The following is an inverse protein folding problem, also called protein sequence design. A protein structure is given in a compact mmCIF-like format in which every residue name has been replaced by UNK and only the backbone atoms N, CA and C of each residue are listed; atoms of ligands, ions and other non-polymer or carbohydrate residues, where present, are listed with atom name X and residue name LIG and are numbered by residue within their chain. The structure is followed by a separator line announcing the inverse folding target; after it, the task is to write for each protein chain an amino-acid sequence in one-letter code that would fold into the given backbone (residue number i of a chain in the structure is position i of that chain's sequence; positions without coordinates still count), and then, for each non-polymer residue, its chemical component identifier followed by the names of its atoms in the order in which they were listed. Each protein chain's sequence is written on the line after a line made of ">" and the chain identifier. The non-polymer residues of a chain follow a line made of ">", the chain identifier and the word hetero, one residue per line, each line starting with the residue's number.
data_IF_351718509121
#
_entry.id   IF_351718509121
#
_cell.length_a   1.000
_cell.length_b   1.000
_cell.length_c   1.000
_cell.angle_alpha   90.00
_cell.angle_beta   90.00
_cell.angle_gamma   90.00
#
_symmetry.space_group_name_H-M   'P 1'
#
loop_
_entity.id
_entity.type
_entity.pdbx_description
1 polymer ?
#
# COMPACT_ATOMS: atom_id res chain seq x y z
N UNK A 1 8.64 -26.17 16.52
CA UNK A 1 8.21 -24.76 16.64
C UNK A 1 8.72 -23.81 14.87
N UNK A 2 8.17 -23.25 14.57
CA UNK A 2 8.90 -22.49 13.33
C UNK A 2 9.24 -20.77 13.85
N UNK A 3 9.94 -20.74 13.71
CA UNK A 3 10.96 -19.49 14.07
C UNK A 3 10.62 -18.36 12.95
N UNK A 4 10.31 -17.28 12.69
CA UNK A 4 10.03 -16.30 12.31
C UNK A 4 11.21 -15.10 11.93
N UNK A 5 11.41 -14.82 10.72
CA UNK A 5 12.29 -13.74 10.65
C UNK A 5 11.89 -12.55 10.69
N UNK A 6 10.74 -12.20 9.52
CA UNK A 6 10.92 -11.02 9.11
C UNK A 6 9.63 -11.24 7.66
N UNK A 7 8.56 -10.02 7.77
CA UNK A 7 7.75 -10.29 6.34
C UNK A 7 8.68 -10.47 4.93
N UNK A 8 8.49 -11.07 4.39
CA UNK A 8 9.22 -10.86 3.12
C UNK A 8 8.51 -10.10 1.91
N UNK A 9 7.38 -10.68 1.83
CA UNK A 9 6.82 -9.81 0.91
C UNK A 9 5.11 -9.25 1.46
N UNK A 10 4.15 -8.25 0.69
CA UNK A 10 2.92 -8.73 0.73
C UNK A 10 2.12 -9.09 -0.82
N UNK A 11 1.31 -9.20 -1.08
CA UNK A 11 0.64 -9.61 -2.67
C UNK A 11 -0.13 -9.26 -2.44
N UNK A 12 -0.57 -8.96 -3.34
CA UNK A 12 -1.98 -7.64 -3.71
C UNK A 12 -2.47 -8.35 -5.56
N UNK A 13 -4.00 -8.82 -5.32
CA UNK A 13 -4.79 -9.46 -6.47
C UNK A 13 -5.15 -7.43 -6.65
N UNK A 14 -5.15 -7.66 -8.14
CA UNK A 14 -5.65 -6.14 -9.02
C UNK A 14 -6.21 -6.59 -10.00
N UNK A 15 -6.70 -5.96 -10.42
CA UNK A 15 -8.43 -6.41 -11.61
C UNK A 15 -7.42 -5.97 -12.99
N UNK A 16 -6.83 -4.98 -13.47
CA UNK A 16 -6.23 -4.39 -14.32
C UNK A 16 -4.99 -3.54 -13.62
N UNK A 17 -4.35 -4.52 -14.21
CA UNK A 17 -2.03 -3.87 -14.10
C UNK A 17 -1.86 -2.60 -14.24
N UNK A 18 -2.56 -1.94 -15.39
CA UNK A 18 -2.07 -0.69 -16.07
C UNK A 18 -2.50 0.15 -15.16
N UNK A 19 -4.07 0.27 -14.54
CA UNK A 19 -5.20 1.13 -14.08
C UNK A 19 -3.77 1.29 -12.46
N UNK A 20 -3.83 -0.16 -12.23
CA UNK A 20 -2.41 -0.61 -10.83
C UNK A 20 -1.46 0.73 -10.68
N UNK A 21 -0.62 0.22 -11.72
CA UNK A 21 0.34 0.83 -11.93
C UNK A 21 0.38 2.42 -12.28
N UNK A 22 -0.79 3.07 -12.67
CA UNK A 22 -1.00 4.30 -12.40
C UNK A 22 -1.24 4.70 -11.06
N UNK A 23 -1.07 4.07 -10.57
CA UNK A 23 -2.02 4.49 -8.51
C UNK A 23 -0.60 4.31 -8.20
N UNK A 24 0.38 2.87 -8.27
CA UNK A 24 1.46 2.91 -7.31
C UNK A 24 2.75 3.10 -7.84
N UNK A 25 3.09 3.27 -9.01
CA UNK A 25 4.28 3.36 -10.04
C UNK A 25 3.85 5.13 -10.14
N UNK A 26 3.02 5.53 -10.60
CA UNK A 26 2.65 7.31 -10.97
C UNK A 26 2.26 7.78 -9.56
N UNK A 27 1.30 7.69 -8.44
CA UNK A 27 1.11 8.36 -7.56
C UNK A 27 1.72 8.23 -6.30
N UNK A 28 1.80 7.26 -6.23
CA UNK A 28 2.50 6.88 -5.05
C UNK A 28 4.24 6.69 -5.04
N UNK A 29 4.48 6.83 -6.43
CA UNK A 29 5.89 7.02 -6.79
C UNK A 29 6.96 5.50 -6.37
N UNK A 30 5.92 4.21 -5.63
CA UNK A 30 6.69 3.55 -5.46
C UNK A 30 7.64 2.63 -6.89
N UNK A 31 9.17 2.59 -6.08
CA UNK A 31 9.94 2.27 -7.31
C UNK A 31 10.02 0.45 -7.66
N UNK A 32 9.41 0.34 -8.76
CA UNK A 32 9.58 -1.31 -9.60
C UNK A 32 10.69 -1.62 -9.73
N UNK A 33 10.61 -2.75 -9.27
CA UNK A 33 12.04 -3.77 -9.16
C UNK A 33 11.77 -4.92 -10.23
N UNK A 34 13.02 -5.66 -10.54
CA UNK A 34 13.00 -6.10 -11.52
C UNK A 34 12.20 -8.05 -11.55
N UNK A 35 11.10 -8.21 -11.88
CA UNK A 35 9.95 -9.28 -11.65
C UNK A 35 10.54 -10.66 -12.24
N UNK A 36 11.18 -11.57 -12.09
CA UNK A 36 11.29 -12.67 -12.81
C UNK A 36 10.25 -13.53 -13.84
N UNK A 37 10.35 -14.36 -14.50
CA UNK A 37 9.56 -14.44 -16.09
C UNK A 37 8.64 -15.53 -15.32
N UNK A 38 7.71 -15.08 -14.23
CA UNK A 38 6.34 -15.78 -14.65
C UNK A 38 5.79 -16.09 -15.27
N UNK A 39 4.76 -16.95 -15.65
CA UNK A 39 3.84 -17.10 -16.21
C UNK A 39 2.47 -16.44 -16.01
N UNK A 40 2.64 -15.58 -14.77
CA UNK A 40 1.59 -14.81 -14.03
C UNK A 40 1.71 -13.27 -14.79
N UNK A 41 0.50 -12.45 -14.94
CA UNK A 41 0.98 -10.80 -15.27
C UNK A 41 1.00 -10.20 -13.86
N UNK A 42 1.58 -9.04 -13.38
CA UNK A 42 1.93 -8.28 -12.35
C UNK A 42 3.68 -7.65 -12.67
N UNK A 43 3.36 -7.08 -11.23
CA UNK A 43 4.90 -6.26 -10.94
C UNK A 43 5.21 -5.99 -9.49
N UNK A 44 6.18 -5.55 -9.40
CA UNK A 44 7.02 -6.26 -7.74
C UNK A 44 7.52 -4.52 -7.59
N UNK A 45 7.39 -3.94 -6.55
CA UNK A 45 7.70 -2.78 -5.89
C UNK A 45 8.76 -3.02 -4.75
N UNK A 46 9.80 -1.94 -4.56
CA UNK A 46 10.67 -2.38 -3.09
C UNK A 46 10.20 -1.55 -2.68
N UNK A 47 9.93 -1.66 -0.96
CA UNK A 47 9.36 -1.21 0.12
C UNK A 47 10.64 -1.40 0.95
N UNK A 48 11.82 -0.62 1.36
CA UNK A 48 13.21 -0.81 1.95
C UNK A 48 13.65 -2.34 1.95
N UNK A 49 13.42 -2.69 2.62
CA UNK A 49 14.46 -4.63 2.07
C UNK A 49 12.98 -5.05 1.72
N UNK A 50 11.43 -5.00 1.85
CA UNK A 50 10.59 -6.11 1.68
C UNK A 50 10.17 -5.63 0.29
N UNK A 51 9.22 -6.62 -0.38
CA UNK A 51 8.36 -5.90 -1.50
C UNK A 51 7.13 -6.14 -1.76
N UNK A 52 6.41 -5.18 -2.37
CA UNK A 52 4.83 -5.70 -2.79
C UNK A 52 5.12 -6.06 -4.09
N UNK A 53 4.30 -6.97 -4.24
CA UNK A 53 3.73 -8.07 -5.59
C UNK A 53 2.40 -7.35 -5.88
N UNK A 54 2.20 -6.82 -6.95
CA UNK A 54 1.03 -6.89 -7.71
C UNK A 54 0.86 -8.13 -8.96
N UNK A 55 -0.58 -8.67 -8.85
CA UNK A 55 -0.74 -9.84 -9.67
C UNK A 55 -2.20 -9.55 -10.07
N UNK A 56 -2.18 -9.51 -11.76
CA UNK A 56 -3.46 -9.22 -12.24
C UNK A 56 -3.93 -10.61 -11.99
N UNK A 57 -5.29 -10.25 -11.63
CA UNK A 57 -6.21 -11.16 -11.72
C UNK A 57 -7.81 -10.30 -11.56
N UNK A 58 -8.38 -10.67 -12.60
CA UNK A 58 -9.69 -10.00 -12.83
C UNK A 58 -10.72 -10.30 -11.86
N UNK A 59 -11.12 -11.58 -11.62
CA UNK A 59 -12.01 -12.27 -10.69
C UNK A 59 -11.92 -12.00 -9.18
N UNK A 60 -9.95 -11.34 -8.86
CA UNK A 60 -9.89 -10.86 -7.75
C UNK A 60 -10.99 -9.64 -7.35
N UNK A 61 -11.86 -9.80 -6.06
CA UNK A 61 -11.43 -8.64 -5.36
C UNK A 61 -11.64 -9.43 -3.97
N UNK A 62 -11.76 -7.70 -3.36
CA UNK A 62 -11.30 -7.49 -2.12
C UNK A 62 -12.98 -7.83 -0.99
N UNK A 63 -13.32 -7.85 -0.16
CA UNK A 63 -14.56 -8.14 0.36
C UNK A 63 -15.41 -6.21 0.73
N UNK A 64 -14.39 -5.48 0.84
CA UNK A 64 -14.77 -4.08 0.77
C UNK A 64 -16.07 -3.29 -0.54
N UNK A 65 -16.81 -2.87 0.34
CA UNK A 65 -18.28 -2.24 -0.34
C UNK A 65 -17.99 -0.80 -1.38
N UNK A 66 -17.14 -0.06 0.30
CA UNK A 66 -16.55 1.44 -0.25
C UNK A 66 -15.97 1.88 0.88
N UNK A 67 -14.89 2.83 0.91
CA UNK A 67 -14.32 3.53 2.09
C UNK A 67 -13.47 2.87 2.60
N UNK A 68 -13.22 3.34 3.94
CA UNK A 68 -11.88 3.00 4.56
C UNK A 68 -12.32 2.28 6.05
N UNK A 69 -12.49 0.89 5.89
CA UNK A 69 -12.41 0.25 7.20
C UNK A 69 -11.31 -0.03 8.21
N UNK A 70 -10.47 0.73 9.19
CA UNK A 70 -9.28 -0.01 9.71
C UNK A 70 -9.32 -0.91 10.65
N UNK A 71 -10.75 -1.97 10.66
CA UNK A 71 -10.76 -2.88 11.27
C UNK A 71 -10.45 -4.40 10.02
N UNK A 72 -10.43 -3.65 8.44
CA UNK A 72 -10.21 -4.73 7.54
C UNK A 72 -8.72 -4.90 7.32
N UNK A 73 -8.09 -5.99 6.93
CA UNK A 73 -7.22 -6.21 6.27
C UNK A 73 -6.45 -5.42 5.50
N UNK A 74 -5.12 -4.76 5.74
CA UNK A 74 -4.42 -3.83 5.14
C UNK A 74 -3.03 -4.40 5.48
N UNK A 75 -2.02 -3.78 4.61
CA UNK A 75 -0.52 -3.80 5.01
C UNK A 75 -0.44 -2.30 5.34
N UNK A 76 0.70 -2.03 6.13
CA UNK A 76 1.49 -0.97 6.81
C UNK A 76 2.90 -0.92 6.37
N UNK A 77 2.66 0.75 5.93
CA UNK A 77 4.12 0.72 5.62
C UNK A 77 4.68 2.01 6.41
N UNK A 78 6.45 1.64 7.01
CA UNK A 78 6.91 2.74 7.84
C UNK A 78 7.15 4.03 6.64
N UNK A 79 6.90 5.18 6.44
CA UNK A 79 6.88 6.46 5.97
C UNK A 79 7.64 7.30 6.82
N UNK A 80 9.04 8.27 6.12
CA UNK A 80 9.40 9.26 6.70
C UNK A 80 9.30 10.01 7.82
N UNK A 81 7.84 10.74 6.50
CA UNK A 81 8.06 11.79 7.78
C UNK A 81 5.93 11.29 6.88
N UNK A 82 5.13 12.09 7.74
CA UNK A 82 3.73 12.37 7.97
C UNK A 82 3.61 13.48 7.18
N UNK A 83 4.07 14.41 7.39
CA UNK A 83 3.72 15.66 7.06
C UNK A 83 3.68 16.20 5.55
N UNK A 84 5.54 15.24 4.83
CA UNK A 84 5.15 15.16 3.69
C UNK A 84 4.37 14.27 2.97
N UNK A 85 4.27 12.89 3.47
CA UNK A 85 2.93 12.09 2.70
C UNK A 85 2.05 12.54 2.63
N UNK A 86 1.04 13.11 3.66
CA UNK A 86 0.25 13.98 3.84
C UNK A 86 -0.16 15.04 2.54
N UNK A 87 0.56 15.75 2.61
CA UNK A 87 1.12 16.93 1.30
C UNK A 87 1.04 16.15 0.23
N UNK A 88 2.05 15.66 0.25
CA UNK A 88 1.93 14.92 -1.17
C UNK A 88 0.29 13.88 -1.65
N UNK A 89 -0.34 13.06 -1.00
CA UNK A 89 -1.53 12.88 -1.15
C UNK A 89 -2.67 13.63 -1.74
N UNK A 90 -2.42 14.85 -0.61
CA UNK A 90 -3.16 16.29 -1.06
C UNK A 90 -3.19 16.90 -2.46
N UNK A 91 -2.22 16.74 -2.91
CA UNK A 91 -1.30 17.14 -3.65
C UNK A 91 -1.57 16.34 -5.36
N UNK A 92 -1.64 15.08 -5.22
CA UNK A 92 -2.12 14.13 -6.05
C UNK A 92 -3.94 13.94 -6.06
N UNK A 93 -4.54 14.95 -5.00
CA UNK A 93 -5.93 14.88 -5.15
C UNK A 93 -5.84 13.17 -4.77
N UNK A 94 -5.60 12.85 -3.62
CA UNK A 94 -5.62 10.71 -3.43
C UNK A 94 -6.69 11.17 -1.73
N UNK A 95 -7.60 10.35 -1.73
CA UNK A 95 -8.53 10.52 -1.04
C UNK A 95 -8.08 9.74 0.41
N UNK A 96 -7.97 10.14 1.64
CA UNK A 96 -7.19 9.49 2.63
C UNK A 96 -7.88 9.36 4.07
N UNK A 97 -7.61 8.85 5.05
CA UNK A 97 -8.36 8.97 6.68
C UNK A 97 -6.92 9.05 6.88
N UNK A 98 -7.06 10.82 7.97
CA UNK A 98 -5.82 10.55 8.65
C UNK A 98 -5.60 10.58 9.77
N UNK A 99 -4.88 9.99 10.73
CA UNK A 99 -5.19 9.95 12.67
C UNK A 99 -3.53 10.48 12.83
N UNK A 100 -3.27 11.64 13.09
CA UNK A 100 -1.94 12.13 13.24
C UNK A 100 -1.84 11.88 14.72
N UNK A 101 -2.65 11.27 15.82
CA UNK A 101 -2.05 11.26 16.93
C UNK A 101 -2.97 10.07 17.81
N UNK A 102 -2.84 9.20 16.76
CA UNK A 102 -3.76 7.91 16.98
C UNK A 102 -2.60 6.84 18.25
N UNK A 103 -3.80 6.08 18.94
CA UNK A 103 -3.49 5.37 20.27
C UNK A 103 -2.38 4.30 20.02
N UNK A 104 -1.99 4.36 18.67
CA UNK A 104 -0.85 2.89 18.56
C UNK A 104 0.48 3.26 18.76
N UNK A 105 0.76 4.86 19.39
CA UNK A 105 2.01 5.13 19.59
C UNK A 105 2.81 5.88 18.40
N UNK A 106 2.29 5.94 17.16
CA UNK A 106 2.65 6.86 15.96
C UNK A 106 1.33 7.54 15.15
N UNK A 107 1.62 8.35 13.99
CA UNK A 107 0.84 8.52 13.27
C UNK A 107 0.36 7.62 12.22
N UNK A 108 -0.86 8.08 11.67
CA UNK A 108 -1.39 6.95 10.72
C UNK A 108 -1.92 7.71 9.26
N UNK A 109 -1.78 6.77 8.24
CA UNK A 109 -2.55 7.90 7.33
C UNK A 109 -2.89 6.66 6.46
N UNK A 110 -4.63 6.31 6.15
CA UNK A 110 -5.11 5.58 5.59
C UNK A 110 -5.52 5.56 3.71
N UNK A 111 -4.98 4.92 2.78
CA UNK A 111 -5.66 5.20 1.81
C UNK A 111 -5.77 4.04 0.66
N UNK A 112 -6.80 4.19 0.10
CA UNK A 112 -7.47 3.15 -1.09
C UNK A 112 -6.81 2.80 -2.37
N UNK A 113 -6.27 1.78 -2.94
CA UNK A 113 -6.02 1.78 -3.90
C UNK A 113 -6.85 1.24 -4.82
N UNK A 114 -7.27 0.90 -6.45
CA UNK A 114 -8.13 1.23 -7.27
C UNK A 114 -8.76 -0.15 -7.25
N UNK A 115 -8.73 -0.78 -6.38
CA UNK A 115 -9.21 -2.22 -5.85
C UNK A 115 -9.51 -2.39 -4.92
N UNK A 116 -10.00 -1.13 -4.00
CA UNK A 116 -9.91 -0.95 -2.33
C UNK A 116 -9.40 -1.80 -1.46
N UNK A 117 -8.05 -2.35 -1.55
CA UNK A 117 -7.22 -2.68 -0.79
C UNK A 117 -6.62 -1.19 -0.36
N UNK A 118 -6.75 -1.31 1.32
CA UNK A 118 -6.15 -0.49 2.22
C UNK A 118 -4.69 -0.67 2.22
N UNK A 119 -3.94 0.25 2.32
CA UNK A 119 -2.98 0.67 2.42
C UNK A 119 -2.73 1.89 3.78
N UNK A 120 -1.96 1.46 4.60
CA UNK A 120 -1.63 2.31 6.12
C UNK A 120 -0.01 2.91 5.84
N UNK A 121 0.05 4.18 6.00
CA UNK A 121 0.99 4.96 6.25
C UNK A 121 1.69 5.04 7.47
N UNK A 122 2.32 4.58 8.15
CA UNK A 122 2.71 4.73 9.42
C UNK A 122 4.32 5.99 9.92
N UNK A 123 4.33 6.34 10.70
CA UNK A 123 5.10 7.73 10.67
C UNK A 123 5.78 8.19 12.33
N UNK A 124 6.43 8.49 12.66
CA UNK A 124 6.65 9.22 13.95
C UNK A 124 5.40 10.53 13.99
N UNK A 125 5.11 10.48 15.01
CA UNK A 125 4.06 11.76 15.57
C UNK A 125 4.70 13.02 14.75
N UNK A 126 4.06 13.84 14.52
CA UNK A 126 4.38 15.27 14.04
C UNK A 126 5.42 15.36 13.32
N UNK A 127 6.12 14.39 12.34
CA UNK A 127 7.15 14.27 11.43
C UNK A 127 6.95 14.61 9.82
#
# INVERSE_FOLDING_TARGET
>A
MIEFAHIHHVSLAVRDLEVAKKFYSGLLRMQEIKRPPFNSTGTWYAIGSQQLHLLQHPQGHTLREAGIDTTDGHFAIWVKSYKETLAWLEQQGIEYEARPDSVAGFAQIFVLDPDCNIIEFDAPYHS
#
